data_IF_646517282792
#
_entry.id   IF_646517282792
#
_cell.length_a   1.000
_cell.length_b   1.000
_cell.length_c   1.000
_cell.angle_alpha   90.00
_cell.angle_beta   90.00
_cell.angle_gamma   90.00
#
_symmetry.space_group_name_H-M   'P 1'
#
loop_
_entity.id
_entity.type
_entity.pdbx_description
1 polymer ?
#
# COMPACT_ATOMS: atom_id res chain seq x y z
N UNK A 1 49.33 -11.50 -56.42
CA UNK A 1 48.74 -11.45 -55.03
C UNK A 1 47.91 -10.75 -54.87
N UNK A 2 47.88 -9.47 -55.38
CA UNK A 2 46.73 -8.35 -54.92
C UNK A 2 45.44 -8.01 -55.38
N UNK A 3 45.27 -8.86 -56.38
CA UNK A 3 44.00 -8.94 -57.15
C UNK A 3 42.94 -10.07 -56.92
N UNK A 4 43.75 -11.06 -56.15
CA UNK A 4 42.31 -11.74 -55.82
C UNK A 4 42.18 -11.78 -54.95
N UNK A 5 43.06 -10.69 -53.59
CA UNK A 5 42.20 -10.70 -52.37
C UNK A 5 40.74 -9.78 -52.72
N UNK A 6 40.98 -8.79 -53.54
CA UNK A 6 40.22 -7.74 -54.08
C UNK A 6 38.92 -8.45 -54.65
N UNK A 7 38.53 -9.36 -55.63
CA UNK A 7 37.83 -10.62 -55.71
C UNK A 7 37.18 -11.39 -54.75
N UNK A 8 37.85 -11.37 -53.96
CA UNK A 8 37.09 -12.35 -52.85
C UNK A 8 36.76 -11.19 -51.90
N UNK A 9 36.93 -10.40 -51.60
CA UNK A 9 36.37 -8.81 -50.61
C UNK A 9 35.30 -8.82 -51.41
N UNK A 10 35.26 -8.44 -52.78
CA UNK A 10 33.84 -7.84 -53.58
C UNK A 10 33.07 -8.97 -53.38
N UNK A 11 33.12 -10.37 -53.48
CA UNK A 11 32.31 -11.55 -53.63
C UNK A 11 31.53 -11.24 -51.94
N UNK A 12 32.58 -11.65 -51.27
CA UNK A 12 31.90 -11.31 -49.42
C UNK A 12 31.12 -10.09 -49.64
N UNK A 13 30.93 -9.12 -49.40
CA UNK A 13 30.85 -7.94 -49.46
C UNK A 13 29.35 -8.06 -50.36
N UNK A 14 29.00 -8.21 -51.50
CA UNK A 14 27.85 -8.59 -52.75
C UNK A 14 27.15 -9.80 -51.41
N UNK A 15 27.65 -11.18 -51.04
CA UNK A 15 26.52 -11.91 -50.31
C UNK A 15 26.39 -11.38 -49.26
N UNK A 16 27.15 -10.32 -48.85
CA UNK A 16 26.81 -9.50 -47.22
C UNK A 16 25.26 -8.79 -47.62
N UNK A 17 25.33 -8.18 -48.32
CA UNK A 17 24.59 -7.16 -49.11
C UNK A 17 23.18 -8.33 -49.52
N UNK A 18 23.71 -9.47 -49.89
CA UNK A 18 22.36 -10.57 -50.76
C UNK A 18 21.70 -10.93 -49.39
N UNK A 19 22.10 -11.15 -48.32
CA UNK A 19 21.69 -11.78 -47.05
C UNK A 19 21.04 -10.96 -45.90
N UNK A 20 21.66 -9.63 -46.00
CA UNK A 20 20.99 -8.43 -45.52
C UNK A 20 19.64 -8.06 -46.21
N UNK A 21 20.09 -7.94 -47.52
CA UNK A 21 17.97 -8.12 -47.83
C UNK A 21 17.19 -9.08 -47.72
N UNK A 22 17.48 -10.01 -47.95
CA UNK A 22 16.72 -10.95 -47.35
C UNK A 22 16.65 -11.44 -45.81
N UNK A 23 17.74 -10.90 -45.10
CA UNK A 23 17.08 -10.66 -43.29
C UNK A 23 15.81 -9.22 -44.03
N UNK A 24 16.18 -8.66 -44.03
CA UNK A 24 15.13 -7.04 -44.38
C UNK A 24 13.79 -7.57 -45.05
N UNK A 25 14.08 -8.54 -46.33
CA UNK A 25 12.72 -9.10 -46.53
C UNK A 25 11.86 -9.79 -45.19
N UNK A 26 12.45 -10.62 -45.01
CA UNK A 26 12.24 -11.81 -44.07
C UNK A 26 11.15 -11.23 -42.38
N UNK A 27 12.08 -9.82 -42.18
CA UNK A 27 11.72 -8.95 -41.06
C UNK A 27 10.31 -8.59 -41.30
N UNK A 28 10.29 -7.67 -43.04
CA UNK A 28 9.06 -6.56 -43.18
C UNK A 28 8.24 -7.73 -43.00
N UNK A 29 8.46 -8.70 -43.87
CA UNK A 29 7.01 -10.02 -43.80
C UNK A 29 6.39 -10.98 -42.71
N UNK A 30 7.52 -10.93 -41.56
CA UNK A 30 7.10 -10.74 -40.26
C UNK A 30 6.09 -9.53 -39.86
N UNK A 31 6.83 -8.64 -39.29
CA UNK A 31 5.77 -7.28 -39.22
C UNK A 31 4.52 -7.41 -39.85
N UNK A 32 4.52 -7.49 -41.47
CA UNK A 32 2.98 -7.79 -42.05
C UNK A 32 2.16 -8.93 -41.45
N UNK A 33 3.04 -10.14 -41.39
CA UNK A 33 2.19 -10.76 -40.48
C UNK A 33 1.59 -11.15 -39.54
N UNK A 34 2.57 -10.37 -38.78
CA UNK A 34 2.16 -10.55 -37.16
C UNK A 34 0.75 -9.20 -36.84
N UNK A 35 0.97 -8.21 -37.59
CA UNK A 35 -0.12 -6.83 -37.86
C UNK A 35 -1.36 -7.20 -37.96
N UNK A 36 -0.98 -8.06 -39.36
CA UNK A 36 -2.73 -8.97 -39.75
C UNK A 36 -3.24 -10.18 -38.91
N UNK A 37 -2.38 -10.30 -38.41
CA UNK A 37 -3.16 -12.07 -37.40
C UNK A 37 -3.47 -11.67 -36.38
N UNK A 38 -2.65 -10.60 -35.67
CA UNK A 38 -2.83 -10.39 -34.61
C UNK A 38 -2.78 -8.75 -34.08
N UNK A 39 -3.93 -8.61 -33.16
CA UNK A 39 -4.09 -7.27 -32.37
C UNK A 39 -2.70 -7.20 -31.34
N UNK A 40 -1.90 -6.69 -31.17
CA UNK A 40 -0.72 -6.55 -30.13
C UNK A 40 -0.79 -4.90 -29.38
N UNK A 41 -0.63 -5.39 -27.94
CA UNK A 41 -1.13 -3.90 -27.24
C UNK A 41 0.23 -4.42 -25.98
N UNK A 42 1.13 -3.30 -25.55
CA UNK A 42 2.15 -3.48 -24.71
C UNK A 42 1.66 -2.76 -23.52
N UNK A 43 0.53 -3.89 -22.30
CA UNK A 43 0.08 -3.21 -21.17
C UNK A 43 1.37 -2.61 -20.42
N UNK A 44 1.23 -1.72 -20.10
CA UNK A 44 2.25 -0.90 -18.88
C UNK A 44 2.30 -0.90 -17.91
N UNK A 45 0.84 -1.75 -17.03
CA UNK A 45 0.45 -1.61 -15.70
C UNK A 45 1.28 -3.27 -15.07
N UNK A 46 0.47 -4.19 -16.47
CA UNK A 46 0.96 -5.51 -15.99
C UNK A 46 2.65 -5.88 -16.40
N UNK A 47 3.61 -5.16 -17.46
CA UNK A 47 4.87 -5.30 -18.13
C UNK A 47 4.66 -5.93 -18.65
N UNK A 48 3.85 -6.67 -19.77
CA UNK A 48 3.93 -7.35 -20.80
C UNK A 48 3.28 -6.81 -22.19
N UNK A 49 3.39 -7.82 -22.83
CA UNK A 49 2.47 -7.91 -24.24
C UNK A 49 1.30 -8.47 -24.32
N UNK A 50 0.11 -7.92 -24.43
CA UNK A 50 -1.46 -8.93 -24.57
C UNK A 50 -1.52 -8.68 -26.06
N UNK A 51 -2.00 -9.86 -26.46
CA UNK A 51 -2.48 -10.26 -27.97
C UNK A 51 -3.72 -10.41 -27.94
N UNK A 52 -4.88 -10.56 -29.10
CA UNK A 52 -5.48 -11.10 -29.32
C UNK A 52 -5.60 -11.61 -30.90
N UNK A 53 -6.12 -12.08 -31.83
CA UNK A 53 -6.65 -12.08 -32.56
C UNK A 53 -6.72 -11.05 -33.53
N UNK A 54 -6.88 -10.79 -34.62
CA UNK A 54 -6.63 -9.92 -35.30
C UNK A 54 -8.59 -9.38 -36.06
N UNK A 55 -8.79 -8.41 -35.41
CA UNK A 55 -10.60 -8.50 -35.82
C UNK A 55 -11.81 -9.35 -34.85
N UNK A 56 -11.11 -10.10 -33.56
CA UNK A 56 -11.45 -10.89 -32.77
C UNK A 56 -12.16 -10.17 -31.62
N UNK A 57 -13.52 -10.05 -31.37
CA UNK A 57 -13.79 -9.69 -30.11
C UNK A 57 -13.45 -10.73 -28.45
N UNK A 58 -12.46 -11.67 -29.14
CA UNK A 58 -12.04 -12.33 -27.71
C UNK A 58 -11.06 -11.29 -26.85
N UNK A 59 -11.18 -11.44 -25.63
CA UNK A 59 -9.98 -10.96 -24.78
C UNK A 59 -8.57 -10.85 -25.04
N UNK A 60 -8.04 -9.03 -24.39
CA UNK A 60 -6.45 -9.73 -24.94
C UNK A 60 -6.10 -10.53 -24.10
N UNK A 61 -5.22 -11.22 -24.37
CA UNK A 61 -4.09 -12.56 -23.04
C UNK A 61 -2.73 -11.95 -23.30
N UNK A 62 -2.36 -12.16 -22.05
CA UNK A 62 -1.01 -12.02 -21.80
C UNK A 62 -0.03 -12.85 -22.86
N UNK A 63 1.04 -12.55 -23.61
CA UNK A 63 1.58 -13.23 -24.64
C UNK A 63 2.65 -13.72 -23.88
N UNK A 64 2.72 -15.08 -23.20
CA UNK A 64 3.45 -15.72 -22.60
C UNK A 64 4.46 -16.78 -23.73
N UNK A 65 5.57 -17.28 -22.97
CA UNK A 65 6.82 -18.23 -23.91
C UNK A 65 6.09 -19.41 -24.89
N UNK A 66 4.64 -19.74 -23.88
CA UNK A 66 4.14 -20.48 -24.85
C UNK A 66 3.49 -20.48 -26.40
N UNK A 67 2.80 -18.50 -26.06
CA UNK A 67 2.17 -17.99 -27.07
C UNK A 67 2.93 -17.31 -28.26
N UNK A 68 4.75 -17.09 -28.02
CA UNK A 68 5.30 -16.49 -28.74
C UNK A 68 6.42 -17.95 -29.61
N UNK A 69 6.56 -19.05 -29.04
CA UNK A 69 6.65 -20.28 -29.93
C UNK A 69 5.44 -20.87 -30.99
N UNK A 70 3.97 -20.30 -30.46
CA UNK A 70 2.90 -21.09 -31.29
C UNK A 70 2.74 -19.96 -32.65
N UNK A 71 2.95 -18.86 -32.17
CA UNK A 71 3.12 -17.42 -33.19
C UNK A 71 4.55 -18.05 -34.21
N UNK A 72 5.80 -17.72 -33.49
CA UNK A 72 6.84 -18.66 -34.79
C UNK A 72 6.50 -20.10 -35.29
N UNK A 73 6.13 -20.96 -34.44
CA UNK A 73 5.68 -21.98 -35.45
C UNK A 73 4.36 -21.65 -36.74
N UNK A 74 3.64 -21.26 -36.57
CA UNK A 74 2.69 -20.60 -37.25
C UNK A 74 3.28 -19.29 -38.46
N UNK A 75 3.94 -18.96 -38.06
CA UNK A 75 5.01 -17.89 -39.34
C UNK A 75 5.75 -18.85 -40.15
N UNK A 76 6.30 -19.68 -39.79
CA UNK A 76 7.39 -20.56 -40.58
C UNK A 76 6.24 -21.44 -41.46
N UNK A 77 5.02 -22.13 -41.12
CA UNK A 77 4.03 -22.65 -41.29
C UNK A 77 3.63 -22.03 -42.94
N UNK A 78 3.65 -20.69 -42.43
CA UNK A 78 3.58 -19.25 -43.46
C UNK A 78 4.08 -18.90 -44.50
N UNK A 79 5.74 -20.07 -44.54
CA UNK A 79 6.73 -19.27 -45.15
C UNK A 79 8.11 -18.22 -45.01
N UNK A 80 7.34 -17.84 -43.41
CA UNK A 80 8.28 -16.39 -42.86
C UNK A 80 8.97 -17.38 -41.87
N UNK A 81 10.26 -17.60 -41.87
CA UNK A 81 11.62 -18.42 -41.10
C UNK A 81 12.08 -17.12 -39.78
N UNK A 82 11.14 -16.98 -39.32
CA UNK A 82 10.92 -16.34 -38.36
C UNK A 82 10.99 -17.26 -36.90
N UNK A 83 12.21 -16.85 -35.95
CA UNK A 83 12.42 -17.29 -34.44
C UNK A 83 11.63 -17.14 -33.55
N UNK A 84 11.26 -17.61 -32.41
CA UNK A 84 10.85 -16.49 -31.10
C UNK A 84 11.76 -15.40 -30.62
N UNK A 85 12.72 -15.50 -30.73
CA UNK A 85 13.55 -14.34 -30.39
C UNK A 85 13.02 -13.16 -31.36
N UNK A 86 12.98 -13.29 -32.81
CA UNK A 86 12.95 -11.97 -33.60
C UNK A 86 11.06 -11.60 -33.61
N UNK A 87 10.05 -12.49 -32.54
CA UNK A 87 8.79 -12.62 -32.09
C UNK A 87 8.92 -11.37 -30.89
N UNK A 88 9.88 -12.09 -29.89
CA UNK A 88 10.14 -11.22 -28.74
C UNK A 88 10.57 -9.89 -28.82
N UNK A 89 11.93 -9.63 -29.90
CA UNK A 89 12.24 -7.96 -30.40
C UNK A 89 10.88 -7.26 -30.97
N UNK A 90 9.90 -7.83 -31.78
CA UNK A 90 8.77 -7.39 -31.83
C UNK A 90 7.47 -6.98 -30.78
N UNK A 91 7.99 -7.57 -29.68
CA UNK A 91 6.78 -7.32 -29.03
C UNK A 91 7.62 -6.29 -28.31
N UNK A 92 8.61 -6.50 -27.56
CA UNK A 92 9.72 -5.36 -26.86
C UNK A 92 10.04 -4.11 -27.69
N UNK A 93 9.14 -3.62 -28.38
CA UNK A 93 9.94 -2.54 -29.46
C UNK A 93 8.53 -1.76 -29.20
N UNK A 94 8.87 -0.40 -30.44
CA UNK A 94 7.85 0.73 -30.31
C UNK A 94 7.17 0.30 -31.70
N UNK A 95 6.65 -0.93 -32.13
CA UNK A 95 5.66 -1.31 -32.85
C UNK A 95 4.81 -1.41 -32.28
N UNK A 96 5.05 -2.17 -31.02
CA UNK A 96 3.52 -2.47 -29.94
C UNK A 96 3.30 -1.23 -29.19
N UNK A 97 2.35 -0.56 -29.78
CA UNK A 97 1.68 0.52 -28.56
C UNK A 97 1.78 0.33 -26.85
N UNK A 98 1.89 1.13 -26.45
CA UNK A 98 1.59 1.54 -25.03
C UNK A 98 0.42 1.15 -25.09
N UNK A 99 -0.07 0.46 -23.81
CA UNK A 99 -1.35 0.52 -23.36
C UNK A 99 -1.60 0.34 -21.43
N UNK A 100 -2.45 1.20 -21.26
CA UNK A 100 -2.45 1.01 -19.58
C UNK A 100 -4.20 0.84 -19.15
N UNK A 101 -4.44 -0.10 -18.70
CA UNK A 101 -5.50 -0.32 -18.62
C UNK A 101 -6.47 0.92 -17.52
N UNK A 102 -5.81 1.33 -16.78
CA UNK A 102 -6.09 2.34 -15.78
C UNK A 102 -6.66 3.50 -16.43
N UNK A 103 -5.52 4.16 -17.25
CA UNK A 103 -5.65 5.15 -17.71
C UNK A 103 -6.90 5.45 -18.71
N UNK A 104 -6.92 3.90 -19.38
CA UNK A 104 -8.07 4.43 -20.65
C UNK A 104 -9.59 4.24 -19.56
N UNK A 105 -9.59 2.99 -18.58
CA UNK A 105 -10.55 3.35 -17.60
C UNK A 105 -10.69 4.42 -16.73
N UNK A 106 -10.37 5.62 -16.94
CA UNK A 106 -10.64 6.88 -16.45
C UNK A 106 -10.59 7.79 -17.17
N UNK A 107 -10.44 7.64 -18.29
CA UNK A 107 -10.12 8.27 -19.74
C UNK A 107 -11.60 8.51 -20.04
N UNK A 108 -12.07 7.03 -20.14
CA UNK A 108 -13.41 6.48 -20.50
C UNK A 108 -14.20 7.35 -19.64
N UNK A 109 -14.32 7.53 -18.67
CA UNK A 109 -15.67 8.09 -17.58
C UNK A 109 -15.45 9.49 -17.45
N UNK A 110 -14.39 10.30 -17.80
CA UNK A 110 -14.85 11.36 -17.74
C UNK A 110 -15.83 12.60 -18.50
N UNK A 111 -16.43 13.51 -17.94
CA UNK A 111 -17.79 13.75 -17.95
C UNK A 111 -19.06 12.67 -17.96
N UNK A 112 -18.36 11.59 -17.45
CA UNK A 112 -20.10 10.52 -17.31
C UNK A 112 -20.93 10.77 -16.18
N UNK A 113 -20.27 11.37 -14.77
CA UNK A 113 -20.35 11.20 -13.47
C UNK A 113 -22.09 12.05 -13.67
N UNK A 114 -23.10 10.98 -12.68
CA UNK A 114 -24.31 11.74 -12.96
C UNK A 114 -24.96 12.44 -11.63
N UNK A 115 -23.88 13.11 -10.98
CA UNK A 115 -23.64 14.43 -9.87
C UNK A 115 -24.37 13.16 -8.64
N UNK A 116 -24.66 11.98 -8.36
CA UNK A 116 -24.54 12.10 -7.02
C UNK A 116 -23.20 11.17 -6.33
N UNK A 117 -23.51 11.35 -4.77
CA UNK A 117 -22.52 11.17 -4.51
C UNK A 117 -22.49 9.73 -3.99
N UNK A 118 -21.31 8.61 -4.86
CA UNK A 118 -21.09 7.42 -5.07
C UNK A 118 -20.17 6.93 -4.30
N UNK A 119 -18.96 7.50 -3.91
CA UNK A 119 -18.29 7.62 -2.68
C UNK A 119 -18.64 7.34 -1.27
N UNK A 120 -19.56 8.48 -1.15
CA UNK A 120 -20.35 8.55 0.45
C UNK A 120 -20.89 7.31 0.50
N UNK A 121 -22.12 7.10 -0.24
CA UNK A 121 -22.80 5.73 -0.33
C UNK A 121 -22.22 4.56 -0.06
N UNK A 122 -20.77 4.56 -0.71
CA UNK A 122 -19.81 3.11 -0.51
C UNK A 122 -19.37 2.98 0.63
N UNK A 123 -18.76 4.53 1.21
CA UNK A 123 -18.61 4.93 2.72
C UNK A 123 -19.68 4.46 3.92
N UNK A 124 -20.80 4.83 3.78
CA UNK A 124 -21.90 4.12 4.49
C UNK A 124 -21.91 2.37 4.69
N UNK A 125 -21.70 1.98 3.70
CA UNK A 125 -21.72 0.67 3.44
C UNK A 125 -20.70 0.33 4.91
N UNK A 126 -20.06 0.68 5.38
CA UNK A 126 -19.03 0.10 6.41
C UNK A 126 -19.65 1.26 8.10
N UNK A 127 -20.14 -0.15 8.89
CA UNK A 127 -21.02 0.61 9.66
C UNK A 127 -19.81 1.24 10.89
N UNK A 128 -19.81 2.58 11.34
CA UNK A 128 -19.27 3.03 12.50
C UNK A 128 -19.64 3.80 12.87
N UNK A 129 -18.68 3.80 14.61
CA UNK A 129 -19.18 5.21 15.01
C UNK A 129 -18.61 6.63 15.16
N UNK A 130 -17.73 6.92 13.82
CA UNK A 130 -16.84 8.08 13.57
C UNK A 130 -17.71 8.97 12.36
N UNK A 131 -18.21 9.93 12.72
CA UNK A 131 -19.36 11.05 12.05
C UNK A 131 -18.37 11.41 10.89
N UNK A 132 -17.00 11.83 10.84
CA UNK A 132 -16.21 12.05 9.81
C UNK A 132 -15.83 10.90 8.91
N UNK A 133 -15.93 9.48 8.62
CA UNK A 133 -15.70 8.40 8.80
C UNK A 133 -15.81 8.86 7.41
N UNK A 134 -17.30 9.03 6.24
CA UNK A 134 -17.52 9.06 4.93
C UNK A 134 -16.97 10.01 4.29
N UNK A 135 -16.06 11.05 5.19
CA UNK A 135 -15.52 12.85 4.40
C UNK A 135 -13.96 12.19 4.09
N UNK A 136 -13.54 11.52 5.35
CA UNK A 136 -11.82 10.63 5.36
C UNK A 136 -11.98 9.82 4.24
N UNK A 137 -12.87 9.15 3.91
CA UNK A 137 -13.09 8.06 3.17
C UNK A 137 -13.24 8.60 1.80
N UNK A 138 -13.77 9.50 1.35
CA UNK A 138 -13.84 10.15 0.56
C UNK A 138 -12.60 10.57 -0.06
N UNK A 139 -11.92 11.81 0.87
CA UNK A 139 -10.54 12.19 0.89
C UNK A 139 -9.78 11.12 0.05
N UNK A 140 -9.30 9.70 1.27
CA UNK A 140 -8.76 9.15 0.58
C UNK A 140 -8.84 8.30 -0.85
N UNK A 141 -10.28 8.46 -0.91
CA UNK A 141 -10.61 7.84 -2.37
C UNK A 141 -10.42 8.47 -3.68
N UNK A 142 -10.80 9.82 -3.49
CA UNK A 142 -10.04 10.86 -4.34
C UNK A 142 -7.96 10.26 -4.83
N UNK A 143 -7.71 10.53 -3.61
CA UNK A 143 -6.56 10.43 -3.31
C UNK A 143 -5.37 9.10 -4.35
N UNK A 144 -6.11 8.29 -4.11
CA UNK A 144 -6.13 6.70 -4.70
C UNK A 144 -6.34 6.97 -6.22
N UNK A 145 -7.27 7.63 -6.70
CA UNK A 145 -7.79 7.76 -8.18
C UNK A 145 -6.46 9.01 -8.73
N UNK A 146 -6.55 10.00 -7.55
CA UNK A 146 -5.34 10.68 -7.95
C UNK A 146 -4.14 10.27 -8.21
N UNK A 147 -3.38 9.25 -7.95
CA UNK A 147 -2.34 8.72 -7.55
C UNK A 147 -2.75 7.52 -8.85
N UNK A 148 -3.98 6.85 -9.70
CA UNK A 148 -3.48 6.33 -10.58
C UNK A 148 -3.47 7.51 -11.97
N UNK A 149 -3.72 8.92 -12.09
CA UNK A 149 -3.80 9.90 -12.51
C UNK A 149 -2.54 10.41 -13.06
N UNK A 150 -1.70 10.32 -12.42
CA UNK A 150 -0.52 10.82 -12.47
C UNK A 150 -0.33 12.22 -11.73
N UNK A 151 -1.32 12.85 -10.91
CA UNK A 151 -1.38 13.82 -10.41
C UNK A 151 -0.58 14.13 -9.51
N UNK A 152 -0.27 13.19 -8.26
CA UNK A 152 0.94 13.36 -7.70
C UNK A 152 2.33 13.23 -7.40
N UNK A 153 3.00 14.24 -7.86
CA UNK A 153 4.29 14.42 -7.98
C UNK A 153 5.35 14.37 -7.35
N UNK A 154 5.19 14.86 -5.74
CA UNK A 154 5.60 14.99 -4.65
C UNK A 154 5.23 14.06 -3.38
N UNK A 155 4.19 13.59 -2.99
CA UNK A 155 4.24 12.87 -2.43
C UNK A 155 3.00 11.67 -2.63
N UNK A 156 2.83 10.45 -2.46
CA UNK A 156 2.19 9.55 -2.58
C UNK A 156 0.96 9.82 -1.66
N UNK A 157 0.11 8.90 -1.63
CA UNK A 157 -1.33 8.37 -0.54
C UNK A 157 -0.80 7.58 0.68
N UNK A 158 -0.38 9.00 1.42
CA UNK A 158 0.54 9.00 2.67
C UNK A 158 -0.66 8.11 4.02
N UNK A 159 -1.87 8.19 3.54
CA UNK A 159 -2.97 7.80 4.34
C UNK A 159 -3.43 6.52 4.42
N UNK A 160 -3.93 5.73 5.21
CA UNK A 160 -4.77 4.13 4.64
C UNK A 160 -5.91 4.20 5.77
N UNK A 161 -7.45 3.90 5.18
CA UNK A 161 -8.47 3.21 6.31
C UNK A 161 -7.78 2.04 7.16
N UNK A 162 -7.51 2.02 8.26
CA UNK A 162 -7.63 0.46 9.15
C UNK A 162 -9.01 0.08 9.59
N UNK A 163 -9.69 -0.79 8.94
CA UNK A 163 -11.06 -1.28 9.20
C UNK A 163 -10.97 -2.28 10.72
N UNK A 164 -11.00 -2.48 11.63
CA UNK A 164 -11.13 -2.92 13.15
C UNK A 164 -12.41 -3.74 13.36
N UNK A 165 -12.55 -5.10 13.11
CA UNK A 165 -13.31 -5.48 13.76
C UNK A 165 -13.53 -7.13 14.09
N UNK A 166 -13.87 -8.03 14.44
CA UNK A 166 -13.89 -9.66 15.03
C UNK A 166 -13.87 -10.13 13.54
N UNK A 167 -13.23 -11.07 12.94
CA UNK A 167 -13.80 -12.00 12.11
C UNK A 167 -15.22 -12.57 11.46
N UNK A 168 -15.36 -12.37 10.50
CA UNK A 168 -16.99 -12.25 10.23
C UNK A 168 -17.34 -11.02 9.31
N UNK A 169 -17.19 -9.53 9.51
CA UNK A 169 -17.15 -8.59 9.11
C UNK A 169 -16.92 -8.32 8.01
N UNK A 170 -16.52 -9.01 6.56
CA UNK A 170 -16.36 -8.86 5.85
C UNK A 170 -15.60 -7.86 4.98
N UNK A 171 -14.60 -7.36 6.33
CA UNK A 171 -13.38 -6.76 6.13
C UNK A 171 -12.58 -6.60 4.63
N UNK A 172 -12.17 -7.92 4.34
CA UNK A 172 -11.72 -8.40 3.13
C UNK A 172 -11.95 -8.21 1.99
N UNK A 173 -13.57 -9.10 1.97
CA UNK A 173 -14.41 -8.32 1.29
C UNK A 173 -14.77 -7.15 0.48
N UNK A 174 -15.02 -5.86 1.49
CA UNK A 174 -14.65 -4.68 1.12
C UNK A 174 -13.23 -3.85 0.04
N UNK A 175 -12.20 -4.25 0.97
CA UNK A 175 -11.08 -3.69 0.62
C UNK A 175 -10.96 -4.77 -0.87
N UNK A 176 -11.39 -5.59 -1.41
CA UNK A 176 -11.22 -6.53 -3.00
C UNK A 176 -12.27 -5.99 -3.63
N UNK A 177 -13.51 -5.67 -2.98
CA UNK A 177 -14.74 -4.59 -4.17
C UNK A 177 -14.92 -3.19 -4.27
N UNK A 178 -13.78 -2.74 -3.10
CA UNK A 178 -13.29 -1.35 -4.45
C UNK A 178 -12.77 -1.09 -5.45
N UNK A 179 -12.20 -2.49 -6.15
CA UNK A 179 -12.01 -2.44 -7.69
C UNK A 179 -12.76 -2.62 -8.45
N UNK A 180 -13.18 -2.44 -9.97
CA UNK A 180 -13.98 -3.07 -10.59
C UNK A 180 -13.10 -4.67 -10.87
N UNK A 181 -14.18 -5.46 -11.62
CA UNK A 181 -13.34 -6.24 -12.24
C UNK A 181 -12.28 -6.80 -13.14
N UNK A 182 -12.10 -5.38 -13.97
CA UNK A 182 -11.42 -5.00 -15.08
C UNK A 182 -10.23 -4.60 -14.31
N UNK A 183 -10.06 -3.86 -13.04
CA UNK A 183 -8.95 -3.82 -12.27
C UNK A 183 -8.84 -4.55 -11.40
N UNK A 184 -9.17 -5.92 -11.00
CA UNK A 184 -8.91 -6.53 -10.02
C UNK A 184 -7.38 -7.09 -9.79
N UNK A 185 -6.79 -7.12 -11.09
CA UNK A 185 -5.26 -7.79 -11.25
C UNK A 185 -4.25 -6.74 -10.40
N UNK A 186 -4.82 -5.14 -9.73
CA UNK A 186 -4.09 -4.72 -9.40
C UNK A 186 -4.82 -4.80 -7.86
N UNK A 187 -5.54 -5.56 -7.27
CA UNK A 187 -5.17 -6.00 -5.85
C UNK A 187 -4.19 -6.63 -5.17
N UNK A 188 -4.38 -6.36 -4.11
CA UNK A 188 -2.68 -7.35 -3.63
C UNK A 188 -2.79 -7.28 -2.02
N UNK A 189 -4.08 -8.81 -1.42
CA UNK A 189 -3.55 -9.32 0.00
C UNK A 189 -3.05 -9.74 0.68
N UNK A 190 -1.86 -10.41 0.04
CA UNK A 190 -0.83 -11.58 0.16
C UNK A 190 0.70 -10.92 0.41
N UNK A 191 0.74 -9.55 0.81
CA UNK A 191 2.16 -9.14 0.81
C UNK A 191 2.40 -8.82 2.12
N UNK A 192 3.91 -9.79 2.12
CA UNK A 192 4.58 -9.91 3.29
C UNK A 192 5.33 -7.88 3.37
N UNK A 193 4.86 -7.81 4.02
CA UNK A 193 5.52 -5.93 4.40
C UNK A 193 7.33 -6.21 5.01
N UNK A 194 7.26 -6.85 5.45
CA UNK A 194 8.86 -7.30 6.20
C UNK A 194 9.72 -6.97 5.28
N UNK A 195 9.49 -7.49 3.69
CA UNK A 195 9.98 -7.73 2.65
C UNK A 195 10.66 -6.34 1.88
N UNK A 196 11.49 -5.63 2.28
CA UNK A 196 11.72 -4.47 1.68
C UNK A 196 11.66 -4.25 -0.01
N UNK A 197 11.87 -5.24 -0.69
CA UNK A 197 11.99 -4.93 -2.26
C UNK A 197 10.72 -5.48 -2.49
N UNK A 198 10.37 -6.18 -2.42
CA UNK A 198 8.74 -7.15 -2.62
C UNK A 198 8.08 -5.80 -2.57
N UNK A 199 7.87 -5.51 -1.23
CA UNK A 199 6.88 -4.10 -0.97
C UNK A 199 7.09 -3.14 -1.65
N UNK A 200 8.48 -2.42 -2.26
CA UNK A 200 9.01 -1.12 -2.99
C UNK A 200 7.92 -2.04 -4.50
N UNK A 201 8.08 -3.41 -5.33
CA UNK A 201 8.05 -3.72 -6.11
C UNK A 201 6.66 -3.46 -5.95
N UNK A 202 5.80 -4.17 -5.36
CA UNK A 202 4.26 -4.30 -5.59
C UNK A 202 3.43 -2.83 -5.43
N UNK A 203 4.12 -1.64 -4.97
CA UNK A 203 3.53 -0.38 -4.91
C UNK A 203 3.89 0.48 -6.20
N UNK A 204 4.56 -0.37 -7.13
CA UNK A 204 4.82 0.21 -8.45
C UNK A 204 3.87 -1.23 -9.66
N UNK A 205 3.27 -1.88 -8.71
CA UNK A 205 2.42 -2.85 -9.65
C UNK A 205 1.30 -3.14 -9.20
N UNK A 206 0.60 -2.76 -8.06
CA UNK A 206 -0.67 -2.79 -7.14
C UNK A 206 -1.51 -1.52 -7.25
N UNK A 207 -2.78 -1.47 -7.61
CA UNK A 207 -3.57 -0.63 -7.76
C UNK A 207 -3.92 -0.22 -5.82
N UNK A 208 -4.45 -1.45 -5.30
CA UNK A 208 -4.53 -1.25 -3.85
C UNK A 208 -4.01 -2.41 -3.16
N UNK A 209 -3.24 -1.65 -1.80
CA UNK A 209 -2.53 -2.91 -1.15
C UNK A 209 -3.32 -3.28 0.24
N UNK A 210 -3.81 -4.16 0.01
CA UNK A 210 -4.23 -4.65 1.93
C UNK A 210 -3.30 -5.26 2.77
N UNK A 211 -3.48 -4.55 3.66
CA UNK A 211 -2.55 -4.50 4.59
C UNK A 211 -3.24 -5.44 5.75
N UNK A 212 -3.13 -6.99 5.57
CA UNK A 212 -4.06 -7.95 6.21
C UNK A 212 -3.65 -7.88 7.61
N UNK A 213 -4.23 -8.18 9.21
CA UNK A 213 -3.83 -8.90 10.17
C UNK A 213 -2.90 -7.61 10.59
N UNK A 214 -2.77 -6.49 10.50
CA UNK A 214 -2.24 -5.49 10.76
C UNK A 214 -1.98 -5.09 11.86
N UNK A 215 -2.56 -5.74 13.03
CA UNK A 215 -2.00 -6.00 14.58
C UNK A 215 -0.89 -7.28 14.68
N UNK A 216 -0.94 -7.99 13.50
CA UNK A 216 0.74 -8.88 13.55
C UNK A 216 1.82 -8.44 12.96
N UNK A 217 1.81 -7.25 12.70
CA UNK A 217 2.84 -6.44 12.42
C UNK A 217 3.80 -5.84 13.60
N UNK A 218 5.40 -6.18 13.86
CA UNK A 218 6.33 -5.64 14.80
C UNK A 218 6.01 -4.29 15.05
N UNK A 219 6.37 -3.63 15.62
CA UNK A 219 6.46 -2.06 16.04
C UNK A 219 7.47 -1.74 15.78
N UNK A 220 8.62 -2.34 14.86
CA UNK A 220 9.56 -2.16 14.35
C UNK A 220 8.99 -1.75 12.71
N UNK A 221 8.56 -2.14 12.30
CA UNK A 221 7.44 -2.76 10.57
C UNK A 221 6.40 -1.45 10.64
N UNK A 222 6.06 -1.21 12.14
CA UNK A 222 5.00 -0.01 12.14
C UNK A 222 5.75 1.30 11.90
N UNK A 223 6.53 1.81 12.78
CA UNK A 223 7.03 3.13 13.39
C UNK A 223 7.90 3.10 12.39
N UNK A 224 9.17 2.24 11.60
CA UNK A 224 10.31 2.23 10.64
C UNK A 224 9.67 2.54 9.11
N UNK A 225 9.23 1.05 8.89
CA UNK A 225 9.19 0.64 7.48
C UNK A 225 8.49 1.52 7.15
N UNK A 226 6.38 1.25 7.34
CA UNK A 226 5.78 1.80 7.13
C UNK A 226 5.16 3.45 6.75
N UNK A 227 6.17 3.72 8.07
CA UNK A 227 6.01 5.80 7.61
C UNK A 227 7.28 5.83 6.90
N UNK A 228 8.04 5.24 6.38
CA UNK A 228 9.09 5.60 5.10
C UNK A 228 8.59 5.16 4.08
N UNK A 229 7.72 4.01 3.94
CA UNK A 229 7.34 3.40 2.51
C UNK A 229 5.91 4.59 2.39
N UNK A 230 4.77 4.64 2.85
CA UNK A 230 3.48 5.98 2.49
C UNK A 230 3.92 6.48 2.57
N UNK A 231 5.06 7.39 2.61
CA UNK A 231 5.46 8.91 2.20
C UNK A 231 6.00 8.64 0.86
N UNK A 232 6.65 7.31 -0.20
CA UNK A 232 7.56 7.32 -1.21
C UNK A 232 6.12 8.26 -2.30
N UNK A 233 6.89 8.62 -3.42
CA UNK A 233 5.67 9.29 -4.01
C UNK A 233 6.75 8.47 -5.52
N UNK A 234 7.86 8.08 -5.78
CA UNK A 234 8.62 7.48 -6.74
C UNK A 234 9.40 6.48 -6.21
N UNK A 235 9.46 5.29 -6.72
CA UNK A 235 10.07 4.24 -6.34
C UNK A 235 11.37 3.56 -6.96
N UNK A 236 12.67 3.82 -6.65
CA UNK A 236 13.68 3.32 -7.04
C UNK A 236 14.08 2.07 -6.99
N UNK A 237 13.98 1.10 -7.77
CA UNK A 237 14.19 -0.43 -8.00
C UNK A 237 14.95 -0.92 -8.93
N UNK A 238 15.56 -2.29 -8.92
CA UNK A 238 16.35 -2.41 -9.68
C UNK A 238 15.60 -4.04 -10.25
N UNK A 239 15.30 -3.67 -11.59
CA UNK A 239 14.46 -4.52 -12.39
C UNK A 239 14.82 -5.99 -12.45
N UNK A 240 14.38 -7.35 -12.24
CA UNK A 240 15.07 -8.52 -12.71
C UNK A 240 16.07 -8.41 -13.99
N UNK A 241 17.50 -9.07 -14.64
CA UNK A 241 17.54 -8.77 -15.91
C UNK A 241 18.04 -7.05 -16.30
N UNK A 242 17.42 -6.61 -15.47
CA UNK A 242 17.79 -5.16 -15.48
C UNK A 242 19.46 -4.18 -14.79
N UNK A 243 20.37 -3.98 -15.91
CA UNK A 243 22.16 -3.74 -15.08
C UNK A 243 21.32 -2.29 -13.49
N UNK A 244 20.66 -1.85 -14.61
CA UNK A 244 20.57 -0.15 -14.12
C UNK A 244 19.25 -0.07 -13.24
N UNK A 245 19.32 0.47 -12.08
CA UNK A 245 18.26 0.78 -11.52
C UNK A 245 17.14 1.63 -12.14
N UNK A 246 15.68 1.66 -11.92
CA UNK A 246 15.07 2.34 -12.55
C UNK A 246 14.07 2.85 -11.89
N UNK A 247 13.77 4.31 -11.93
CA UNK A 247 12.51 5.41 -10.95
C UNK A 247 11.21 4.63 -11.54
N UNK A 248 10.66 4.32 -11.17
CA UNK A 248 9.16 3.79 -11.12
C UNK A 248 7.91 4.81 -10.32
N UNK A 249 7.43 5.48 -10.92
CA UNK A 249 6.04 5.92 -10.33
C UNK A 249 4.94 5.06 -9.23
N UNK A 250 4.77 5.28 -8.16
CA UNK A 250 4.09 4.64 -7.32
C UNK A 250 2.50 4.97 -7.95
N UNK A 251 2.38 3.29 -7.94
CA UNK A 251 0.42 3.89 -8.37
C UNK A 251 -0.29 3.04 -7.22
N UNK A 252 0.27 2.27 -6.27
CA UNK A 252 -0.30 1.76 -4.97
C UNK A 252 -0.86 2.76 -3.67
N UNK A 253 -2.38 2.80 -3.41
CA UNK A 253 -2.84 3.13 -2.17
C UNK A 253 -2.77 1.92 -1.17
N UNK A 254 -2.60 2.27 0.12
CA UNK A 254 -2.66 1.33 1.34
C UNK A 254 -3.88 1.26 1.84
N UNK A 255 -4.87 -0.22 2.28
CA UNK A 255 -6.02 0.15 3.32
C UNK A 255 -5.64 -1.04 3.97
N UNK A 256 -5.84 -1.20 5.13
CA UNK A 256 -5.39 -2.28 6.32
C UNK A 256 -6.48 -2.93 7.30
N UNK A 257 -6.31 -3.98 7.41
CA UNK A 257 -7.89 -5.05 8.28
C UNK A 257 -6.93 -5.23 9.67
N UNK A 258 -7.64 -4.99 10.78
CA UNK A 258 -7.19 -5.92 11.75
C UNK A 258 -8.24 -6.34 12.69
N UNK A 259 -7.95 -7.71 13.30
CA UNK A 259 -9.27 -8.08 14.16
C UNK A 259 -9.04 -8.03 15.62
N UNK A 260 -8.17 -7.04 16.13
CA UNK A 260 -8.16 -6.37 17.63
C UNK A 260 -7.98 -4.92 17.40
N UNK A 261 -8.55 -3.79 18.64
CA UNK A 261 -8.46 -2.71 18.17
C UNK A 261 -7.17 -2.25 19.11
N UNK A 262 -6.01 -2.97 19.89
CA UNK A 262 -5.00 -2.28 20.29
C UNK A 262 -3.81 -2.59 19.36
N UNK A 263 -3.94 -1.86 18.36
CA UNK A 263 -3.43 -2.01 16.81
C UNK A 263 -2.29 -1.53 16.69
N UNK A 264 -1.69 0.09 17.63
CA UNK A 264 -0.61 1.00 17.17
C UNK A 264 0.05 0.97 18.45
N UNK A 265 1.17 0.19 18.13
CA UNK A 265 2.52 -0.06 18.91
C UNK A 265 2.98 1.38 19.35
N UNK A 266 2.82 2.46 18.20
CA UNK A 266 3.65 3.86 18.36
C UNK A 266 2.92 4.59 17.84
N UNK A 267 2.69 5.70 19.12
CA UNK A 267 2.21 7.02 18.70
C UNK A 267 2.23 7.50 17.55
N UNK A 268 3.25 7.65 17.05
CA UNK A 268 3.91 8.30 15.81
C UNK A 268 3.62 8.13 14.67
N UNK A 269 3.32 6.76 14.70
CA UNK A 269 2.58 6.03 13.21
C UNK A 269 1.34 6.12 13.26
N UNK A 270 0.51 6.13 14.14
CA UNK A 270 -1.14 6.68 14.19
C UNK A 270 -1.48 7.60 13.05
N UNK A 271 -0.92 8.64 12.90
CA UNK A 271 -1.40 9.79 11.99
C UNK A 271 -1.63 9.38 10.30
N UNK A 272 -0.76 8.39 10.08
CA UNK A 272 -1.01 7.55 8.35
C UNK A 272 -2.48 6.57 8.85
N UNK A 273 -3.19 6.24 9.47
CA UNK A 273 -3.96 5.19 9.35
C UNK A 273 -5.38 6.27 9.62
N UNK A 274 -6.34 5.72 9.09
CA UNK A 274 -7.99 6.59 9.62
C UNK A 274 -8.47 4.91 10.28
N UNK A 275 -8.36 5.08 11.46
CA UNK A 275 -8.91 3.61 12.14
C UNK A 275 -10.19 3.99 12.81
N UNK A 276 -11.11 3.13 12.20
CA UNK A 276 -12.35 2.26 12.69
C UNK A 276 -12.85 1.30 13.26
N UNK A 277 -13.27 1.15 14.27
CA UNK A 277 -14.07 0.02 14.60
C UNK A 277 -15.44 -0.21 14.16
N UNK A 278 -15.48 -1.41 13.60
CA UNK A 278 -17.04 -1.73 12.64
C UNK A 278 -18.02 -2.00 13.81
N UNK A 279 -19.18 -1.58 13.51
CA UNK A 279 -20.69 -1.61 14.68
C UNK A 279 -21.61 -2.17 13.89
N UNK A 280 -20.99 -3.38 12.77
CA UNK A 280 -22.03 -4.60 12.49
C UNK A 280 -20.81 -5.02 11.22
N UNK A 281 -21.65 -6.21 10.46
CA UNK A 281 -20.63 -6.29 9.65
C UNK A 281 -21.01 -5.20 8.29
N UNK A 282 -19.88 -5.56 7.98
CA UNK A 282 -19.93 -4.58 5.88
C UNK A 282 -21.51 -5.19 5.23
N UNK A 283 -22.40 -4.11 4.90
CA UNK A 283 -23.32 -3.99 3.66
C UNK A 283 -23.14 -3.60 2.34
N UNK A 284 -22.58 -4.26 1.83
CA UNK A 284 -22.48 -3.87 0.53
C UNK A 284 -23.26 -3.80 -0.29
N UNK A 285 -23.87 -3.41 -1.54
CA UNK A 285 -24.86 -4.00 -2.69
C UNK A 285 -23.86 -4.96 -3.63
N UNK A 286 -25.05 -5.89 -3.81
CA UNK A 286 -25.03 -7.06 -4.73
C UNK A 286 -23.88 -6.34 -6.03
N UNK A 287 -24.76 -5.30 -6.41
CA UNK A 287 -23.43 -4.34 -7.82
C UNK A 287 -23.26 -3.06 -7.34
N UNK A 288 -22.25 -2.74 -7.70
CA UNK A 288 -21.68 -1.69 -7.17
C UNK A 288 -21.24 -0.75 -8.93
N UNK A 289 -22.36 0.09 -8.57
CA UNK A 289 -21.73 1.10 -10.04
C UNK A 289 -20.11 2.05 -10.19
N UNK A 290 -18.84 0.95 -10.55
CA UNK A 290 -17.89 1.47 -10.49
C UNK A 290 -17.75 2.43 -11.21
N UNK A 291 -18.91 2.60 -12.62
CA UNK A 291 -18.35 3.49 -13.96
C UNK A 291 -18.51 4.95 -13.07
N UNK A 292 -19.83 5.35 -12.41
CA UNK A 292 -20.55 6.16 -11.66
C UNK A 292 -19.47 6.48 -10.43
N UNK A 293 -18.93 5.39 -9.48
CA UNK A 293 -17.87 5.67 -8.42
C UNK A 293 -16.94 6.36 -8.92
N UNK A 294 -16.22 5.87 -10.21
CA UNK A 294 -14.81 6.36 -10.66
C UNK A 294 -15.17 7.39 -11.37
N UNK A 295 -16.17 7.46 -11.84
CA UNK A 295 -16.28 8.92 -12.77
C UNK A 295 -16.81 10.25 -11.64
N UNK A 296 -17.20 10.12 -10.99
CA UNK A 296 -17.44 11.01 -9.71
C UNK A 296 -16.19 11.25 -9.01
N UNK A 297 -14.72 10.13 -9.16
CA UNK A 297 -14.02 10.66 -8.70
C UNK A 297 -13.33 11.78 -9.67
N UNK A 298 -13.20 10.80 -10.84
CA UNK A 298 -12.31 12.10 -12.00
C UNK A 298 -13.05 13.02 -12.11
N UNK A 299 -14.24 13.57 -11.90
CA UNK A 299 -15.17 14.91 -12.03
C UNK A 299 -14.63 16.05 -11.15
N UNK A 300 -14.63 15.20 -9.77
CA UNK A 300 -14.67 15.97 -8.68
C UNK A 300 -12.56 16.29 -8.51
N UNK A 301 -11.77 15.65 -9.09
CA UNK A 301 -10.04 15.66 -9.25
C UNK A 301 -10.05 16.67 -10.38
N UNK A 302 -10.69 16.89 -11.19
CA UNK A 302 -10.86 17.92 -12.36
C UNK A 302 -11.00 19.29 -11.90
N UNK A 303 -12.34 19.04 -11.12
CA UNK A 303 -12.51 20.45 -10.39
C UNK A 303 -11.97 20.89 -9.49
N UNK A 304 -10.60 20.11 -9.03
CA UNK A 304 -9.55 20.89 -8.13
C UNK A 304 -9.91 20.26 -6.61
N UNK A 305 -11.02 19.39 -6.32
CA UNK A 305 -11.06 18.69 -5.16
C UNK A 305 -10.13 18.75 -4.69
N UNK A 306 -10.33 18.94 -2.95
CA UNK A 306 -8.81 18.27 -2.52
C UNK A 306 -8.88 16.99 -1.86
N UNK A 307 -7.56 16.24 -2.37
CA UNK A 307 -7.74 14.54 -2.05
C UNK A 307 -6.34 14.56 -0.86
N UNK A 308 -5.87 15.46 -0.34
CA UNK A 308 -4.96 15.14 0.82
C UNK A 308 -5.64 15.45 1.95
N UNK A 309 -4.63 15.11 2.81
CA UNK A 309 -4.99 15.55 4.32
C UNK A 309 -4.46 16.34 5.15
N UNK A 310 -5.13 17.54 5.57
CA UNK A 310 -3.71 19.13 5.95
C UNK A 310 -3.35 18.63 7.26
N UNK A 311 -3.00 19.32 8.32
CA UNK A 311 -2.62 19.37 9.47
C UNK A 311 -3.52 19.33 10.31
N UNK A 312 -4.48 19.89 10.14
CA UNK A 312 -5.86 19.63 11.01
C UNK A 312 -6.63 18.62 10.93
N UNK A 313 -6.64 18.08 9.72
CA UNK A 313 -7.32 16.47 9.44
C UNK A 313 -6.12 15.79 10.08
N UNK A 314 -5.00 16.13 9.77
CA UNK A 314 -4.13 14.88 10.71
C UNK A 314 -4.03 14.87 12.11
N UNK A 315 -4.33 16.43 12.71
CA UNK A 315 -4.56 16.35 13.86
C UNK A 315 -6.00 15.23 14.43
N UNK A 316 -7.12 15.70 13.47
CA UNK A 316 -8.63 14.73 14.07
C UNK A 316 -8.20 13.45 13.91
N UNK A 317 -7.29 13.30 12.94
CA UNK A 317 -7.10 11.47 12.93
C UNK A 317 -6.10 10.81 13.75
N UNK A 318 -5.17 11.56 14.62
CA UNK A 318 -4.67 11.79 15.63
C UNK A 318 -5.58 11.35 16.85
N UNK A 319 -6.10 12.28 17.03
CA UNK A 319 -7.33 11.87 18.32
C UNK A 319 -8.12 11.35 18.06
N UNK A 320 -8.71 10.90 16.90
CA UNK A 320 -9.50 9.37 16.79
C UNK A 320 -8.94 8.47 17.27
N UNK A 321 -7.59 8.16 16.81
CA UNK A 321 -6.75 6.65 16.91
C UNK A 321 -6.32 7.11 18.34
N UNK A 322 -6.73 7.53 19.35
CA UNK A 322 -5.94 7.84 20.71
C UNK A 322 -6.35 6.10 21.48
N UNK A 323 -7.53 6.10 21.06
CA UNK A 323 -8.45 4.86 21.15
C UNK A 323 -7.86 3.70 21.16
N UNK A 324 -7.50 3.40 19.63
CA UNK A 324 -6.66 1.96 18.97
C UNK A 324 -4.92 2.08 19.54
N UNK A 325 -4.47 2.63 20.42
CA UNK A 325 -2.97 3.15 20.93
C UNK A 325 -3.15 1.25 21.92
N UNK A 326 -1.55 0.82 21.63
CA UNK A 326 -1.64 -0.47 22.78
C UNK A 326 -1.21 -0.22 23.63
N UNK A 327 -1.71 -0.29 24.99
CA UNK A 327 -1.10 0.37 26.30
C UNK A 327 -0.21 -0.61 26.31
N UNK A 328 1.43 0.15 26.74
CA UNK A 328 2.24 -0.89 27.00
C UNK A 328 1.97 -1.56 28.47
N UNK A 329 2.88 -2.55 28.54
CA UNK A 329 2.57 -3.19 30.12
C UNK A 329 3.07 -2.33 30.80
N UNK A 330 4.18 -1.75 30.93
CA UNK A 330 4.81 0.06 32.01
C UNK A 330 3.37 0.23 32.02
N UNK A 331 2.97 1.17 31.08
CA UNK A 331 1.71 1.97 30.83
C UNK A 331 0.51 1.44 32.12
N UNK A 332 0.19 0.19 31.54
CA UNK A 332 -1.08 -0.31 32.23
C UNK A 332 -0.64 -1.01 33.72
N UNK A 333 0.40 -1.27 34.58
CA UNK A 333 0.98 -1.01 35.61
C UNK A 333 1.05 -0.33 36.51
N UNK A 334 1.54 1.15 35.59
CA UNK A 334 1.66 2.35 35.83
C UNK A 334 0.02 2.97 36.39
N UNK A 335 -0.74 2.79 35.60
CA UNK A 335 -2.51 3.37 35.63
C UNK A 335 -3.01 2.34 36.82
N UNK A 336 -2.78 1.20 36.98
CA UNK A 336 -3.25 0.46 38.26
C UNK A 336 -2.59 0.54 39.39
N UNK A 337 -1.23 1.02 39.59
CA UNK A 337 -0.52 1.50 40.77
C UNK A 337 -0.96 2.83 41.30
N UNK A 338 -0.78 3.82 40.25
CA UNK A 338 -1.44 5.19 40.05
C UNK A 338 -2.30 5.51 39.42
N UNK A 339 -3.48 6.89 40.08
CA UNK A 339 -3.81 7.90 39.26
C UNK A 339 -3.34 9.00 38.85
N UNK A 340 -3.81 9.77 38.20
CA UNK A 340 -3.79 11.42 37.58
C UNK A 340 -4.18 11.90 38.50
N UNK A 341 -3.77 12.90 39.37
CA UNK A 341 -4.44 13.64 39.89
C UNK A 341 -5.33 14.77 39.23
N UNK A 342 -6.66 14.80 39.07
CA UNK A 342 -7.25 16.38 38.85
C UNK A 342 -6.84 17.72 39.03
N UNK A 343 -7.05 17.16 40.80
CA UNK A 343 -6.07 18.47 41.47
C UNK A 343 -5.01 18.55 41.95
N UNK A 344 -4.22 19.63 41.49
CA UNK A 344 -2.36 18.82 41.45
C UNK A 344 -2.14 19.66 42.78
N UNK A 345 -3.02 19.63 43.40
CA UNK A 345 -2.54 19.57 45.76
C UNK A 345 -3.21 17.91 45.93
N UNK A 346 -3.87 17.41 45.12
CA UNK A 346 -4.05 15.77 45.73
C UNK A 346 -2.96 15.13 45.26
N UNK A 347 -1.97 15.40 44.84
CA UNK A 347 -0.89 14.73 43.84
C UNK A 347 0.82 14.73 44.84
N UNK A 348 1.75 13.25 44.58
CA UNK A 348 3.02 13.86 44.56
C UNK A 348 3.57 13.85 43.27
N UNK A 349 4.81 14.94 43.60
CA UNK A 349 5.46 14.83 42.51
C UNK A 349 6.65 13.54 42.67
N UNK A 350 7.08 12.76 41.67
CA UNK A 350 7.60 11.58 42.15
C UNK A 350 8.34 11.49 40.81
N UNK A 351 9.80 11.41 40.87
CA UNK A 351 10.82 10.79 39.73
C UNK A 351 10.39 9.71 38.85
N UNK A 352 10.43 9.62 37.62
CA UNK A 352 10.84 8.25 36.89
C UNK A 352 11.43 7.43 37.48
N UNK A 353 12.40 7.31 38.43
CA UNK A 353 12.93 5.94 39.12
C UNK A 353 12.41 5.57 40.14
N UNK A 354 11.57 6.59 41.12
CA UNK A 354 10.90 6.24 42.53
C UNK A 354 9.73 5.63 42.03
N UNK A 355 9.05 6.23 40.91
CA UNK A 355 7.79 5.58 39.98
C UNK A 355 8.33 3.58 39.43
N UNK A 356 9.38 3.95 39.33
CA UNK A 356 9.94 2.39 38.46
C UNK A 356 10.07 1.86 39.69
N UNK A 357 10.92 2.26 40.85
CA UNK A 357 10.78 1.62 41.99
C UNK A 357 10.31 0.84 42.72
N UNK A 358 8.82 1.74 43.16
CA UNK A 358 7.39 1.32 43.66
C UNK A 358 6.95 -0.09 42.40
N UNK A 359 6.77 0.04 41.53
CA UNK A 359 6.25 -1.38 40.61
C UNK A 359 7.36 -2.20 40.62
N UNK A 360 8.45 -1.87 40.91
CA UNK A 360 9.62 -2.90 40.71
C UNK A 360 9.03 -4.24 42.22
N UNK A 361 8.74 -3.13 43.19
CA UNK A 361 8.59 -3.55 44.62
C UNK A 361 7.10 -4.16 44.51
N UNK A 362 5.97 -3.59 44.08
CA UNK A 362 4.84 -4.45 43.93
C UNK A 362 4.74 -5.72 43.20
N UNK A 363 5.15 -5.52 42.13
CA UNK A 363 5.26 -6.84 41.11
C UNK A 363 6.32 -7.97 40.91
N UNK A 364 7.47 -7.26 41.16
CA UNK A 364 8.67 -8.00 41.75
C UNK A 364 9.50 -8.19 40.52
N UNK A 365 9.90 -9.14 39.83
CA UNK A 365 11.61 -9.77 39.29
C UNK A 365 10.45 -10.26 37.62
N UNK A 366 9.19 -10.07 37.71
CA UNK A 366 8.81 -10.60 36.79
C UNK A 366 8.09 -9.52 35.18
N UNK A 367 8.39 -8.53 36.20
CA UNK A 367 8.43 -6.98 35.10
C UNK A 367 9.69 -7.16 33.82
N UNK A 368 9.58 -7.76 32.51
CA UNK A 368 10.59 -7.19 31.45
C UNK A 368 10.16 -5.68 31.76
N UNK A 369 10.31 -4.83 32.62
CA UNK A 369 10.49 -3.38 32.07
C UNK A 369 12.16 -3.31 31.57
N UNK A 370 12.37 -3.03 30.31
CA UNK A 370 13.42 -3.16 29.59
C UNK A 370 14.79 -2.12 29.84
N UNK A 371 14.34 -1.05 30.37
CA UNK A 371 15.16 0.22 31.25
C UNK A 371 14.35 1.08 32.14
N UNK A 372 14.79 1.79 32.60
CA UNK A 372 14.13 2.90 33.12
C UNK A 372 14.73 4.42 32.53
N UNK A 373 15.27 4.06 31.05
CA UNK A 373 15.27 5.07 30.10
C UNK A 373 14.11 5.06 29.20
N UNK A 374 13.79 3.73 29.20
CA UNK A 374 12.29 3.10 28.22
C UNK A 374 10.80 3.81 28.76
N UNK A 375 11.15 3.49 30.59
CA UNK A 375 9.79 3.48 31.44
C UNK A 375 9.93 5.40 30.87
N UNK A 376 11.12 6.07 31.35
CA UNK A 376 10.72 7.44 31.64
C UNK A 376 10.04 8.33 29.78
N UNK A 377 10.32 7.92 28.37
CA UNK A 377 9.61 7.60 27.90
C UNK A 377 8.02 7.39 27.91
N UNK A 378 7.48 6.55 28.37
CA UNK A 378 6.26 6.01 28.51
C UNK A 378 5.94 7.08 29.78
N UNK A 379 6.27 7.08 30.20
CA UNK A 379 5.15 8.21 30.89
C UNK A 379 5.28 9.48 30.74
N UNK A 380 6.28 10.15 29.57
CA UNK A 380 5.91 11.33 29.15
C UNK A 380 4.68 11.21 28.25
N UNK A 381 4.87 10.11 27.37
CA UNK A 381 3.62 9.78 26.76
C UNK A 381 2.14 9.38 27.36
N UNK A 382 2.09 9.47 28.51
CA UNK A 382 0.83 9.23 29.22
C UNK A 382 -0.24 10.57 29.11
N UNK A 383 -1.10 10.53 28.44
CA UNK A 383 -1.89 11.72 28.30
C UNK A 383 -2.57 12.06 29.88
N UNK A 384 -2.56 13.38 30.07
CA UNK A 384 -2.73 14.48 30.74
C UNK A 384 -1.86 14.30 32.30
N UNK A 385 -0.58 13.64 32.20
CA UNK A 385 0.29 13.21 33.28
C UNK A 385 1.07 14.45 33.06
N UNK A 386 0.87 15.62 34.05
CA UNK A 386 1.48 16.76 34.18
C UNK A 386 3.54 16.46 34.83
N UNK A 387 4.26 16.71 34.34
CA UNK A 387 5.95 16.72 34.43
C UNK A 387 6.52 18.13 35.07
N UNK A 388 7.32 18.24 35.93
CA UNK A 388 8.14 19.62 35.46
C UNK A 388 9.64 18.82 36.12
N UNK A 389 10.60 20.00 35.67
CA UNK A 389 11.92 19.74 36.09
C UNK A 389 12.51 20.09 37.54
N UNK A 390 13.42 19.13 37.50
CA UNK A 390 14.16 19.10 39.06
C UNK A 390 15.47 19.33 39.32
N UNK A 391 15.93 19.52 40.21
CA UNK A 391 17.46 19.30 40.44
C UNK A 391 18.05 17.64 40.12
N UNK A 392 17.03 16.86 40.16
CA UNK A 392 17.02 15.47 40.54
C UNK A 392 16.17 14.69 39.19
N UNK A 393 15.93 15.38 37.95
CA UNK A 393 15.63 14.84 36.92
C UNK A 393 14.11 15.45 36.76
N UNK A 394 13.67 14.82 35.74
CA UNK A 394 12.01 15.02 35.82
C UNK A 394 11.19 14.58 36.33
N UNK A 395 10.42 15.28 37.08
CA UNK A 395 9.08 14.40 38.16
C UNK A 395 7.93 14.29 37.49
N UNK A 396 7.28 13.50 37.55
CA UNK A 396 5.64 13.31 37.21
C UNK A 396 4.43 13.84 38.59
N UNK A 397 3.75 14.31 38.15
CA UNK A 397 2.48 14.48 39.84
C UNK A 397 1.77 13.06 38.99
N UNK A 398 1.61 12.51 39.98
CA UNK A 398 1.06 11.32 40.72
C UNK A 398 0.60 11.00 41.93
N UNK A 399 -0.70 10.11 41.68
CA UNK A 399 -1.64 9.83 43.23
C UNK A 399 -1.45 8.30 43.64
N UNK A 400 -1.02 7.62 44.40
CA UNK A 400 -0.78 6.20 44.90
C UNK A 400 -1.89 5.68 44.93
N UNK A 401 -2.70 4.56 44.37
CA UNK A 401 -3.84 3.87 44.18
C UNK A 401 -3.44 3.13 45.67
N UNK A 402 -4.69 3.27 47.02
CA UNK A 402 -3.87 2.49 47.68
C UNK A 402 -4.77 0.75 47.78
N UNK A 403 -5.37 0.34 46.43
CA UNK A 403 -6.17 -0.98 47.05
C UNK A 403 -4.53 -2.52 46.73
N UNK A 404 -4.50 -3.34 47.40
CA UNK A 404 -3.63 -4.34 47.38
C UNK A 404 -2.27 -4.59 47.87
N UNK A 405 -2.61 -4.06 49.13
CA UNK A 405 -2.05 -4.38 50.50
C UNK A 405 -2.29 -4.80 51.32
N UNK A 406 -3.42 -5.98 51.37
CA UNK A 406 -3.61 -6.63 52.48
C UNK A 406 -4.20 -8.26 51.60
N UNK A 407 -2.80 -8.97 51.63
CA UNK A 407 -3.53 -10.29 51.65
C UNK A 407 -2.08 -11.28 51.84
N UNK A 408 -1.36 -11.16 52.74
CA UNK A 408 -0.06 -11.51 53.77
C UNK A 408 0.44 -11.16 55.02
N UNK A 409 -0.87 -11.46 56.02
CA UNK A 409 -0.12 -11.85 57.15
C UNK A 409 -1.50 -11.47 58.29
N UNK A 410 -2.02 -12.57 58.15
CA UNK A 410 -3.14 -13.01 59.27
C UNK A 410 -2.95 -14.72 58.68
N UNK A 411 -2.55 -15.47 59.79
CA UNK A 411 -2.18 -15.76 61.32
C UNK A 411 -1.52 -17.24 61.74
N UNK A 412 -0.33 -16.98 62.07
CA UNK A 412 0.12 -18.46 63.02
C UNK A 412 -0.09 -18.15 64.15
N UNK A 413 -1.02 -18.56 64.77
CA UNK A 413 -1.27 -18.65 66.01
C UNK A 413 -1.58 -20.02 66.48
N UNK A 414 -1.33 -21.31 66.48
CA UNK A 414 -1.50 -22.59 67.41
C UNK A 414 -0.43 -24.12 67.02
#
# INVERSE_FOLDING_TARGET
MKSKNLKNIKAENQRNRQSERLKNDITRRLLNYLERKYEMRFNTALGCTEARKAGSNEPFVAVDERMRNTIAIKARLDGIDAWDKDIRRYMESDFVKAFNPVDIFLEGLRGRWNGKNHIEMLADCVPNDNARWAEWFHTWFLAMVAQWLGLNISHGNSVAPLLISRQGYRKSTFCKRLLPEALQWGYNDNLIISEKQNTLRAMTQSLLINIDEFNTLSAKTQDGFLKNVMQLANIKIRQPYCQQQVTLPRIASFIATANVSDVFSDPSGCRRFIAVTLTGPIRLPEHIDYEQLYAQAVAELDNGRRYWFDEADTQDIMENNVQYQQRTPAEALFLDSFSIPKDLTKGAYMTAASIFSLLRQRYGSQLNLTSLSHFGRVLANIPNLHSKHSSHGTEYLVAVRSNVVQSGQSSLSC
#
